data_IF_686068000978
#
_entry.id   IF_686068000978
#
_cell.length_a   1.000
_cell.length_b   1.000
_cell.length_c   1.000
_cell.angle_alpha   90.00
_cell.angle_beta   90.00
_cell.angle_gamma   90.00
#
_symmetry.space_group_name_H-M   'P 1'
#
loop_
_entity.id
_entity.type
_entity.pdbx_description
1 polymer ?
#
# COMPACT_ATOMS: atom_id res chain seq x y z
N UNK A 1 -9.94 26.09 -17.66
CA UNK A 1 -10.56 24.38 -17.00
C UNK A 1 -10.93 23.82 -18.15
N UNK A 2 -10.64 23.22 -18.66
CA UNK A 2 -10.72 21.92 -19.12
C UNK A 2 -11.10 21.25 -18.17
N UNK A 3 -12.56 20.24 -18.29
CA UNK A 3 -13.09 19.07 -17.24
C UNK A 3 -11.67 17.73 -17.60
N UNK A 4 -11.10 17.56 -16.76
CA UNK A 4 -10.52 16.25 -17.09
C UNK A 4 -11.65 14.75 -17.54
N UNK A 5 -11.17 14.80 -18.92
CA UNK A 5 -11.62 13.96 -19.73
C UNK A 5 -12.06 12.92 -18.74
N UNK A 6 -13.93 12.96 -19.04
CA UNK A 6 -14.25 11.46 -18.27
C UNK A 6 -14.11 10.07 -18.45
N UNK A 7 -13.88 10.06 -19.74
CA UNK A 7 -13.06 8.76 -20.31
C UNK A 7 -11.73 8.30 -19.63
N UNK A 8 -11.03 8.88 -19.82
CA UNK A 8 -9.77 8.59 -18.54
C UNK A 8 -9.57 7.84 -17.16
N UNK A 9 -10.24 9.49 -16.44
CA UNK A 9 -10.41 8.99 -15.21
C UNK A 9 -11.57 7.58 -15.14
N UNK A 10 -12.17 7.24 -15.93
CA UNK A 10 -13.67 5.78 -16.07
C UNK A 10 -12.08 4.77 -16.41
N UNK A 11 -11.57 4.72 -17.25
CA UNK A 11 -10.24 3.79 -17.37
C UNK A 11 -9.29 3.79 -16.52
N UNK A 12 -8.87 4.51 -15.53
CA UNK A 12 -7.90 4.48 -14.55
C UNK A 12 -9.10 3.72 -13.16
N UNK A 13 -10.34 4.09 -13.14
CA UNK A 13 -10.97 3.21 -12.47
C UNK A 13 -11.10 1.80 -12.26
N UNK A 14 -11.33 1.84 -13.31
CA UNK A 14 -11.25 0.37 -14.02
C UNK A 14 -10.32 -0.83 -14.02
N UNK A 15 -9.07 0.07 -14.01
CA UNK A 15 -7.63 -0.77 -13.68
C UNK A 15 -7.07 -0.99 -12.49
N UNK A 16 -8.15 -0.10 -11.16
CA UNK A 16 -7.79 -0.26 -9.78
C UNK A 16 -7.51 -1.46 -9.64
N UNK A 17 -6.44 -1.76 -8.86
CA UNK A 17 -6.37 -3.48 -8.32
C UNK A 17 -6.73 -3.56 -7.02
N UNK A 18 -7.34 -4.68 -7.07
CA UNK A 18 -8.53 -4.81 -5.69
C UNK A 18 -7.67 -6.53 -5.04
N UNK A 19 -7.35 -6.55 -3.70
CA UNK A 19 -6.97 -7.97 -3.27
C UNK A 19 -7.89 -8.02 -2.32
N UNK A 20 -8.08 -9.23 -1.91
CA UNK A 20 -8.35 -9.79 -0.16
C UNK A 20 -7.18 -9.22 0.99
N UNK A 21 -7.68 -8.68 1.93
CA UNK A 21 -6.58 -8.50 2.67
C UNK A 21 -6.74 -9.86 3.79
N UNK A 22 -8.12 -10.35 4.21
CA UNK A 22 -8.45 -11.49 4.99
C UNK A 22 -9.67 -12.58 4.39
N UNK A 23 -8.68 -13.80 4.72
CA UNK A 23 -8.91 -15.26 4.22
C UNK A 23 -11.04 -15.15 4.05
N UNK A 24 -11.81 -14.30 4.76
CA UNK A 24 -12.85 -14.15 4.15
C UNK A 24 -13.68 -12.90 4.09
N UNK A 25 -14.98 -12.43 3.58
CA UNK A 25 -15.75 -10.98 3.85
C UNK A 25 -17.01 -12.01 4.32
N UNK A 26 -16.98 -13.10 4.70
CA UNK A 26 -18.76 -13.69 5.42
C UNK A 26 -19.09 -13.77 6.08
N UNK A 27 -17.64 -12.64 6.89
CA UNK A 27 -18.47 -13.16 8.92
C UNK A 27 -18.99 -11.27 9.23
N UNK A 28 -19.37 -10.60 8.21
CA UNK A 28 -19.90 -9.46 8.37
C UNK A 28 -20.49 -8.65 7.60
N UNK A 29 -22.05 -8.74 7.80
CA UNK A 29 -22.50 -7.67 6.74
C UNK A 29 -22.71 -6.31 7.32
N UNK A 30 -22.34 -5.94 8.39
CA UNK A 30 -22.53 -4.35 9.10
C UNK A 30 -20.73 -3.93 9.27
N UNK A 31 -20.81 -2.84 8.96
CA UNK A 31 -19.59 -2.07 9.24
C UNK A 31 -19.45 -0.43 9.55
N UNK A 32 -18.81 -0.60 11.12
CA UNK A 32 -19.09 0.76 11.55
C UNK A 32 -18.07 1.96 10.66
N UNK A 33 -19.06 2.62 10.87
CA UNK A 33 -19.06 4.26 10.45
C UNK A 33 -18.94 5.36 11.60
N UNK A 34 -18.24 6.91 11.28
CA UNK A 34 -18.63 7.63 12.31
C UNK A 34 -20.43 7.84 12.25
N UNK A 35 -21.41 7.78 11.29
CA UNK A 35 -23.06 7.79 10.88
C UNK A 35 -23.36 6.47 11.85
N UNK A 36 -22.86 5.32 12.24
CA UNK A 36 -23.66 4.28 12.87
C UNK A 36 -22.82 3.02 11.77
N UNK A 37 -23.67 1.79 12.05
CA UNK A 37 -23.56 0.85 10.79
C UNK A 37 -23.78 0.86 10.01
N UNK A 38 -23.01 0.68 8.99
CA UNK A 38 -23.58 0.78 7.38
C UNK A 38 -23.29 -0.99 7.06
N UNK A 39 -25.07 -1.10 6.04
CA UNK A 39 -24.90 -3.23 5.53
C UNK A 39 -24.38 -2.63 3.76
N UNK A 40 -23.42 -3.29 3.91
CA UNK A 40 -23.28 -3.91 2.44
C UNK A 40 -23.88 -5.07 2.09
N UNK A 41 -24.63 -5.20 0.90
CA UNK A 41 -25.81 -6.40 0.30
C UNK A 41 -24.48 -7.85 0.48
N UNK A 42 -25.40 -8.51 0.42
CA UNK A 42 -24.59 -10.21 1.01
C UNK A 42 -24.14 -10.39 -0.36
N UNK A 43 -24.69 -10.31 -1.41
CA UNK A 43 -24.49 -10.96 -2.66
C UNK A 43 -23.49 -9.70 -3.51
N UNK A 44 -23.27 -9.02 -3.04
CA UNK A 44 -21.69 -7.69 -3.54
C UNK A 44 -20.69 -8.53 -3.09
N UNK A 45 -20.61 -8.98 -1.36
CA UNK A 45 -19.64 -9.31 -0.46
C UNK A 45 -18.96 -10.79 -1.19
N UNK A 46 -20.31 -11.76 -1.32
CA UNK A 46 -19.80 -13.00 -1.82
C UNK A 46 -19.44 -12.80 -3.38
N UNK A 47 -19.73 -11.78 -3.77
CA UNK A 47 -18.93 -11.85 -5.47
C UNK A 47 -17.49 -11.21 -5.25
N UNK A 48 -17.17 -10.25 -4.03
CA UNK A 48 -16.37 -10.02 -4.12
C UNK A 48 -15.03 -10.93 -3.39
N UNK A 49 -15.69 -11.50 -2.77
CA UNK A 49 -14.95 -12.49 -1.85
C UNK A 49 -14.68 -13.65 -2.71
N UNK A 50 -15.71 -14.16 -3.57
CA UNK A 50 -15.41 -15.24 -4.90
C UNK A 50 -14.22 -14.51 -6.10
N UNK A 51 -14.33 -13.19 -6.59
CA UNK A 51 -13.77 -13.05 -7.33
C UNK A 51 -12.21 -13.03 -7.02
N UNK A 52 -12.01 -12.23 -5.59
CA UNK A 52 -10.69 -11.76 -5.51
C UNK A 52 -10.04 -13.21 -4.38
N UNK A 53 -10.60 -14.30 -4.59
CA UNK A 53 -10.63 -15.45 -3.74
C UNK A 53 -9.09 -16.40 -4.74
N UNK A 54 -8.96 -16.21 -5.77
CA UNK A 54 -8.32 -16.76 -6.81
C UNK A 54 -7.07 -15.69 -7.05
N UNK A 55 -6.99 -14.57 -6.50
CA UNK A 55 -5.96 -13.74 -6.77
C UNK A 55 -6.82 -12.18 -7.11
N UNK A 56 -5.33 -11.21 -6.89
CA UNK A 56 -5.68 -9.85 -7.51
C UNK A 56 -6.46 -9.73 -8.80
N UNK A 57 -7.41 -8.52 -8.49
CA UNK A 57 -8.22 -8.44 -9.68
C UNK A 57 -8.24 -6.96 -9.85
N UNK A 58 -8.72 -6.44 -11.04
CA UNK A 58 -9.23 -5.05 -11.04
C UNK A 58 -10.42 -4.62 -11.25
N UNK A 59 -10.67 -3.60 -10.59
CA UNK A 59 -12.27 -2.93 -10.13
C UNK A 59 -13.03 -3.23 -11.26
N UNK A 60 -13.02 -3.38 -12.34
CA UNK A 60 -13.20 -3.17 -13.81
C UNK A 60 -14.12 -4.47 -14.24
N UNK A 61 -12.95 -5.74 -13.45
CA UNK A 61 -13.43 -6.99 -13.48
C UNK A 61 -14.46 -7.13 -12.63
N UNK A 62 -14.63 -6.83 -11.58
CA UNK A 62 -15.21 -6.82 -10.43
C UNK A 62 -16.70 -6.25 -10.79
N UNK A 63 -16.60 -4.76 -11.13
CA UNK A 63 -17.81 -4.17 -12.15
C UNK A 63 -18.83 -5.16 -12.94
N UNK A 64 -17.77 -5.75 -14.16
CA UNK A 64 -18.59 -6.84 -15.06
C UNK A 64 -19.02 -7.75 -14.12
N UNK A 65 -18.15 -8.73 -13.29
CA UNK A 65 -19.12 -9.49 -12.79
C UNK A 65 -20.46 -9.38 -11.81
N UNK A 66 -20.35 -8.28 -11.39
CA UNK A 66 -21.72 -7.70 -10.87
C UNK A 66 -22.60 -6.69 -11.37
N UNK A 67 -22.18 -6.99 -13.11
CA UNK A 67 -23.52 -6.34 -13.90
C UNK A 67 -23.34 -4.97 -13.53
N UNK A 68 -22.36 -3.70 -12.78
CA UNK A 68 -22.55 -2.87 -12.34
C UNK A 68 -21.36 -1.92 -13.21
N UNK A 69 -21.59 -0.56 -13.05
CA UNK A 69 -20.51 0.13 -13.33
C UNK A 69 -19.54 0.65 -12.26
N UNK A 70 -18.05 1.04 -12.50
CA UNK A 70 -17.30 0.36 -11.53
C UNK A 70 -17.37 1.88 -10.51
N UNK A 71 -17.84 2.57 -11.09
CA UNK A 71 -18.15 3.56 -10.16
C UNK A 71 -19.31 3.68 -8.81
N UNK A 72 -20.20 2.89 -9.00
CA UNK A 72 -21.40 1.98 -8.58
C UNK A 72 -20.87 1.43 -7.40
N UNK A 73 -19.50 0.84 -7.03
CA UNK A 73 -18.82 0.24 -6.15
C UNK A 73 -18.00 0.82 -5.25
N UNK A 74 -17.62 2.14 -6.14
CA UNK A 74 -17.02 2.56 -4.90
C UNK A 74 -17.06 3.42 -3.00
N UNK A 75 -18.44 2.97 -3.12
CA UNK A 75 -19.52 3.56 -1.87
C UNK A 75 -18.60 2.03 -0.86
N UNK A 76 -19.11 1.19 -1.73
CA UNK A 76 -18.92 -0.54 -0.83
C UNK A 76 -17.50 -0.79 -0.76
N UNK A 77 -16.51 -0.49 -1.66
CA UNK A 77 -14.97 -0.25 -2.13
C UNK A 77 -14.63 0.03 -0.64
N UNK A 78 -15.20 1.57 -1.01
CA UNK A 78 -14.13 2.63 0.11
C UNK A 78 -14.32 1.79 1.70
N UNK A 79 -15.81 1.12 2.12
CA UNK A 79 -15.98 0.86 3.34
C UNK A 79 -15.20 -0.35 3.53
N UNK A 80 -14.94 -1.16 2.52
CA UNK A 80 -14.13 -2.30 2.47
C UNK A 80 -12.87 -2.08 2.71
N UNK A 81 -12.36 -1.17 2.37
CA UNK A 81 -10.94 -0.30 2.51
C UNK A 81 -10.54 -0.06 3.93
N UNK A 82 -11.66 1.13 4.04
CA UNK A 82 -11.33 1.94 5.85
C UNK A 82 -11.33 0.67 6.63
N UNK A 83 -12.10 -0.78 6.58
CA UNK A 83 -12.40 -1.94 7.65
C UNK A 83 -11.11 -2.40 6.95
N UNK A 84 -9.97 -2.55 6.49
CA UNK A 84 -9.11 -3.12 5.98
C UNK A 84 -9.30 -4.64 5.47
N UNK A 85 -10.58 -5.10 4.81
CA UNK A 85 -11.36 -6.10 4.76
C UNK A 85 -10.62 -6.56 2.72
N UNK A 86 -10.68 -5.10 1.97
CA UNK A 86 -10.05 -5.44 0.56
C UNK A 86 -8.65 -4.48 0.44
N UNK A 87 -7.92 -4.67 -0.07
CA UNK A 87 -7.13 -3.41 0.16
C UNK A 87 -6.69 -3.22 -1.66
N UNK A 88 -5.87 -1.91 -1.89
CA UNK A 88 -5.31 -2.00 -3.16
C UNK A 88 -3.77 -2.22 -2.66
N UNK A 89 -3.10 -3.70 -3.18
CA UNK A 89 -1.48 -3.88 -3.35
C UNK A 89 -1.01 -3.56 -4.85
N UNK A 90 -0.58 -2.46 -4.98
CA UNK A 90 -0.33 -2.66 -6.59
C UNK A 90 0.80 -3.42 -6.77
N UNK A 91 1.51 -4.15 -5.90
CA UNK A 91 2.61 -5.08 -6.07
C UNK A 91 2.05 -6.70 -6.56
N UNK A 92 1.07 -7.02 -5.38
CA UNK A 92 0.34 -8.20 -5.90
C UNK A 92 -0.56 -7.91 -7.30
N UNK A 93 -0.92 -6.44 -8.15
CA UNK A 93 -1.49 -6.26 -9.33
C UNK A 93 -0.44 -7.01 -10.29
N UNK A 94 0.74 -6.25 -9.94
CA UNK A 94 1.74 -6.44 -10.95
C UNK A 94 2.21 -7.64 -11.01
N UNK A 95 2.25 -8.25 -10.21
CA UNK A 95 2.72 -9.78 -9.80
C UNK A 95 1.79 -10.99 -10.90
N UNK A 96 0.42 -10.29 -10.46
CA UNK A 96 -0.64 -11.05 -11.76
C UNK A 96 -0.81 -10.60 -12.94
N UNK A 97 -0.14 -9.58 -13.25
CA UNK A 97 0.29 -9.09 -14.48
C UNK A 97 -0.94 -8.01 -14.99
N UNK A 98 -1.81 -7.94 -14.05
CA UNK A 98 -2.83 -6.95 -14.56
C UNK A 98 -2.70 -5.38 -14.44
N UNK A 99 -1.33 -5.22 -14.22
CA UNK A 99 -1.53 -3.99 -14.55
C UNK A 99 0.02 -3.49 -15.45
N UNK A 100 -0.29 -3.58 -16.86
CA UNK A 100 0.17 -3.82 -18.25
C UNK A 100 0.83 -1.58 -18.23
N UNK A 101 0.24 -0.77 -17.50
CA UNK A 101 1.40 0.68 -17.46
C UNK A 101 2.32 0.74 -16.69
N UNK A 102 2.56 -0.23 -15.77
CA UNK A 102 3.93 -0.14 -14.74
C UNK A 102 4.61 -0.68 -15.60
N UNK A 103 4.53 -1.78 -16.11
CA UNK A 103 5.48 -2.47 -16.64
C UNK A 103 6.01 -1.69 -18.34
N UNK A 104 5.38 -0.95 -18.61
CA UNK A 104 6.39 0.00 -19.72
C UNK A 104 6.38 1.43 -19.34
N UNK A 105 5.76 1.62 -18.01
CA UNK A 105 6.56 3.13 -17.40
C UNK A 105 8.47 3.24 -17.28
N UNK A 106 8.37 4.18 -17.19
CA UNK A 106 9.86 5.00 -17.73
C UNK A 106 10.31 5.40 -16.15
N UNK A 107 11.37 4.95 -15.72
CA UNK A 107 12.13 5.43 -15.01
C UNK A 107 11.88 6.53 -14.01
N UNK A 108 11.44 7.46 -14.20
CA UNK A 108 10.93 9.08 -14.12
C UNK A 108 9.62 8.62 -13.58
N UNK A 109 8.51 8.18 -14.16
CA UNK A 109 7.08 7.60 -13.16
C UNK A 109 7.16 6.67 -12.32
N UNK A 110 8.16 5.86 -12.54
CA UNK A 110 8.52 4.62 -11.08
C UNK A 110 8.72 5.30 -9.89
N UNK A 111 9.50 6.66 -10.12
CA UNK A 111 9.92 7.33 -9.16
C UNK A 111 8.77 7.88 -8.35
N UNK A 112 8.17 8.96 -9.47
CA UNK A 112 6.78 9.63 -8.87
C UNK A 112 6.06 8.54 -8.24
N UNK A 113 5.62 7.65 -8.35
CA UNK A 113 4.83 6.05 -8.17
C UNK A 113 5.81 5.36 -6.58
N UNK A 114 7.01 5.55 -6.14
CA UNK A 114 7.52 5.51 -5.16
C UNK A 114 7.10 6.39 -4.46
N UNK A 115 7.10 7.96 -4.41
CA UNK A 115 7.09 8.81 -3.24
C UNK A 115 5.73 8.78 -2.79
N UNK A 116 4.40 8.40 -3.97
CA UNK A 116 3.38 8.23 -3.36
C UNK A 116 3.28 6.89 -2.46
N UNK A 117 3.82 5.93 -2.82
CA UNK A 117 4.00 4.73 -1.51
C UNK A 117 4.79 5.29 -0.31
N UNK A 118 5.92 5.88 -0.59
CA UNK A 118 6.48 6.89 0.65
C UNK A 118 5.54 7.44 1.22
N UNK A 119 5.24 8.59 0.55
CA UNK A 119 3.92 9.44 1.45
C UNK A 119 2.79 8.56 2.02
N UNK A 120 1.89 7.13 1.47
CA UNK A 120 1.33 6.62 2.16
C UNK A 120 1.88 5.60 3.16
N UNK A 121 3.58 4.88 3.01
CA UNK A 121 4.07 4.61 4.32
C UNK A 121 3.84 5.72 5.19
N UNK A 122 4.41 6.99 4.99
CA UNK A 122 4.28 8.22 6.05
C UNK A 122 2.98 8.31 6.63
N UNK A 123 1.90 8.00 6.11
CA UNK A 123 0.60 8.02 6.82
C UNK A 123 -0.04 6.32 7.06
N UNK A 124 1.07 5.04 7.45
CA UNK A 124 0.29 4.18 8.13
C UNK A 124 -0.32 3.33 7.30
N UNK A 125 -0.44 3.59 5.97
CA UNK A 125 -1.54 3.42 5.11
C UNK A 125 -1.40 1.75 4.23
N UNK A 126 -0.24 1.30 4.78
CA UNK A 126 0.74 0.21 4.38
C UNK A 126 1.53 0.10 3.22
N UNK A 127 2.27 0.82 2.42
CA UNK A 127 2.80 0.92 1.37
C UNK A 127 3.15 -0.43 0.78
N UNK A 128 3.58 -1.43 1.86
CA UNK A 128 3.53 -2.79 1.28
C UNK A 128 5.28 -3.36 0.32
N UNK A 129 6.09 -1.99 0.20
CA UNK A 129 7.11 -2.06 -0.70
C UNK A 129 7.59 -1.16 -1.34
N UNK A 130 8.71 -0.77 -2.54
CA UNK A 130 8.72 0.14 -3.71
C UNK A 130 9.14 -0.68 -4.74
N UNK A 131 9.03 -0.19 -5.89
CA UNK A 131 9.05 -0.59 -7.20
C UNK A 131 11.00 0.02 -7.38
N UNK A 132 11.34 -1.34 -7.77
CA UNK A 132 12.84 -0.96 -8.56
C UNK A 132 12.53 -0.30 -10.03
N UNK A 133 13.28 0.78 -10.14
CA UNK A 133 12.98 1.56 -11.26
C UNK A 133 13.51 1.17 -12.32
N UNK A 134 15.11 0.33 -12.21
CA UNK A 134 15.89 -0.24 -12.82
C UNK A 134 15.26 -2.04 -13.64
N UNK A 135 14.94 -2.74 -12.57
CA UNK A 135 14.12 -4.08 -12.80
C UNK A 135 12.84 -4.17 -12.91
N UNK A 136 11.72 -3.05 -12.95
CA UNK A 136 11.13 -2.91 -12.44
C UNK A 136 10.11 -3.77 -11.93
N UNK A 137 10.87 -4.19 -10.68
CA UNK A 137 10.56 -5.45 -9.66
C UNK A 137 10.12 -5.07 -8.66
N UNK A 138 8.94 -5.32 -8.03
CA UNK A 138 8.26 -5.12 -6.58
C UNK A 138 9.50 -5.41 -5.40
N UNK A 139 9.92 -4.53 -4.72
CA UNK A 139 11.02 -5.10 -3.47
C UNK A 139 10.00 -4.90 -2.06
N UNK A 140 9.76 -6.28 -1.57
CA UNK A 140 8.85 -5.92 -0.39
C UNK A 140 9.71 -5.35 0.61
N UNK A 141 9.32 -4.14 1.34
CA UNK A 141 9.52 -3.25 2.43
C UNK A 141 8.46 -2.81 3.42
N UNK A 142 8.86 -2.82 4.75
CA UNK A 142 7.60 -2.95 5.28
C UNK A 142 7.74 -0.90 5.69
N UNK A 143 6.77 -0.86 6.10
CA UNK A 143 6.64 0.92 6.28
C UNK A 143 7.76 1.84 7.02
N UNK A 144 8.13 1.32 8.08
CA UNK A 144 9.37 1.36 8.39
C UNK A 144 10.68 1.49 7.76
N UNK A 145 11.12 0.62 6.90
CA UNK A 145 12.24 0.79 6.14
C UNK A 145 12.14 1.54 4.92
N UNK A 146 10.75 1.21 4.25
CA UNK A 146 10.31 2.81 3.35
C UNK A 146 10.95 4.06 3.85
N UNK A 147 10.82 4.39 5.10
CA UNK A 147 11.04 5.30 5.72
C UNK A 147 12.47 5.47 6.15
N UNK A 148 13.35 4.41 6.25
CA UNK A 148 14.33 4.57 6.84
C UNK A 148 14.99 5.00 5.28
N UNK A 149 15.29 4.58 3.94
CA UNK A 149 15.27 4.70 2.68
C UNK A 149 15.59 6.05 2.42
N UNK A 150 14.59 6.97 3.08
CA UNK A 150 13.98 8.06 2.56
C UNK A 150 15.14 9.04 2.47
N UNK A 151 15.79 8.65 4.37
CA UNK A 151 16.99 9.41 5.02
C UNK A 151 18.53 9.17 4.48
N UNK A 152 18.30 7.68 3.35
CA UNK A 152 19.70 7.56 3.13
C UNK A 152 19.98 8.61 2.02
N UNK A 153 21.46 9.04 2.15
CA UNK A 153 21.87 10.12 1.35
C UNK A 153 21.84 11.44 1.82
N UNK A 154 21.55 11.70 2.92
CA UNK A 154 21.32 12.83 4.05
C UNK A 154 22.40 13.10 4.34
N UNK A 155 23.41 12.26 4.59
CA UNK A 155 25.04 12.86 5.01
C UNK A 155 24.77 12.58 6.75
N UNK A 156 23.86 12.45 7.24
CA UNK A 156 23.72 12.21 8.80
C UNK A 156 24.28 10.99 9.33
N UNK A 157 24.32 11.08 10.69
CA UNK A 157 25.00 9.95 11.40
C UNK A 157 23.66 8.84 11.43
N UNK A 158 23.96 7.76 11.82
CA UNK A 158 22.83 6.56 11.79
C UNK A 158 22.34 7.03 13.10
N UNK A 159 22.64 7.12 14.29
CA UNK A 159 21.70 7.61 15.10
C UNK A 159 20.96 9.02 14.97
N UNK A 160 21.08 9.95 14.25
CA UNK A 160 20.66 11.01 13.71
C UNK A 160 19.21 10.73 12.66
N UNK A 161 19.69 9.67 11.65
CA UNK A 161 18.61 8.96 11.12
C UNK A 161 17.50 8.45 11.65
N UNK A 162 17.91 7.25 12.47
CA UNK A 162 17.07 6.67 13.27
C UNK A 162 16.29 7.48 13.99
N UNK A 163 16.74 8.51 14.78
CA UNK A 163 16.03 9.76 15.55
C UNK A 163 15.26 10.48 14.81
N UNK A 164 15.86 10.73 13.77
CA UNK A 164 14.51 11.33 12.56
C UNK A 164 13.44 11.04 12.04
N UNK A 165 13.68 9.65 11.43
CA UNK A 165 12.15 8.48 11.02
C UNK A 165 11.12 8.17 12.34
N UNK A 166 11.97 8.05 13.45
CA UNK A 166 11.26 8.04 14.82
C UNK A 166 10.39 9.10 15.04
N UNK A 167 10.77 10.22 14.87
CA UNK A 167 10.02 11.48 15.32
C UNK A 167 9.42 11.50 14.32
N UNK A 168 9.39 11.46 13.24
CA UNK A 168 8.33 11.31 11.95
C UNK A 168 7.42 10.53 12.25
N UNK A 169 7.32 9.12 12.61
CA UNK A 169 6.71 8.11 12.72
C UNK A 169 5.56 8.35 14.09
N UNK A 170 6.17 9.20 15.41
CA UNK A 170 5.51 9.52 15.92
C UNK A 170 4.42 10.55 16.11
N UNK A 171 4.91 12.04 15.14
CA UNK A 171 4.47 12.98 14.75
C UNK A 171 3.21 12.62 13.81
N UNK A 172 3.43 11.84 12.95
CA UNK A 172 2.16 11.32 12.20
C UNK A 172 1.30 10.05 13.30
N UNK A 173 1.24 9.69 14.33
CA UNK A 173 0.79 9.18 15.09
C UNK A 173 1.31 7.34 14.42
N UNK A 174 1.82 7.08 14.02
CA UNK A 174 2.04 5.66 13.31
C UNK A 174 2.33 4.69 14.69
N UNK A 175 1.73 3.45 14.53
CA UNK A 175 1.98 2.73 15.21
C UNK A 175 3.11 1.02 14.41
N UNK A 176 4.26 1.21 15.02
CA UNK A 176 4.87 0.32 14.35
C UNK A 176 4.78 -1.02 15.39
N UNK A 177 4.87 -2.20 14.39
CA UNK A 177 4.84 -3.46 15.46
C UNK A 177 6.38 -4.31 14.93
N UNK A 178 6.30 -4.80 16.25
CA UNK A 178 7.50 -6.05 16.06
C UNK A 178 7.51 -6.93 15.40
N UNK A 179 8.22 -8.00 15.31
CA UNK A 179 8.58 -8.69 14.45
C UNK A 179 7.67 -10.26 14.97
N UNK A 180 7.01 -9.65 15.90
CA UNK A 180 6.03 -10.74 16.93
C UNK A 180 4.53 -9.85 16.47
N UNK A 181 4.28 -9.01 15.96
CA UNK A 181 3.53 -8.65 15.61
C UNK A 181 2.51 -7.46 17.08
N UNK A 182 3.70 -7.51 17.70
CA UNK A 182 3.00 -6.47 18.81
C UNK A 182 3.01 -4.89 18.45
N UNK A 183 1.91 -4.25 19.14
CA UNK A 183 2.19 -2.51 18.41
C UNK A 183 2.93 -2.08 19.44
N UNK A 184 4.26 -1.17 19.32
CA UNK A 184 5.35 -0.66 19.82
C UNK A 184 5.06 0.63 19.49
N UNK A 185 4.41 1.80 21.00
CA UNK A 185 4.07 2.87 21.24
C UNK A 185 4.90 3.77 21.78
N UNK A 186 6.13 3.67 22.68
CA UNK A 186 7.25 4.03 23.61
C UNK A 186 7.67 4.55 22.73
N UNK A 187 8.84 5.86 23.15
CA UNK A 187 9.59 6.46 21.89
C UNK A 187 10.94 5.90 21.78
N UNK A 188 11.07 5.20 23.26
CA UNK A 188 12.74 3.64 23.29
C UNK A 188 12.46 2.76 22.43
N UNK A 189 11.21 2.30 22.30
CA UNK A 189 11.40 1.04 21.60
C UNK A 189 10.79 1.24 20.10
N UNK A 190 10.38 2.20 19.54
CA UNK A 190 9.95 2.78 18.29
C UNK A 190 11.75 2.97 18.08
N UNK A 191 12.19 3.78 18.35
CA UNK A 191 13.89 4.25 18.30
C UNK A 191 14.59 2.78 18.18
N UNK A 192 14.87 2.17 19.10
CA UNK A 192 15.15 0.75 19.73
C UNK A 192 14.58 -0.51 18.35
N UNK A 193 13.67 -0.18 17.75
CA UNK A 193 13.22 -1.40 16.79
C UNK A 193 13.68 -0.61 15.19
N UNK A 194 13.53 0.47 15.38
CA UNK A 194 14.39 1.60 13.85
C UNK A 194 15.43 1.04 14.13
N UNK A 195 16.28 1.30 14.71
CA UNK A 195 18.07 1.03 15.05
C UNK A 195 18.43 -0.33 14.96
N UNK A 196 17.39 -0.96 14.90
CA UNK A 196 17.63 -2.97 14.85
C UNK A 196 17.43 -2.80 13.07
N UNK A 197 16.06 -2.05 12.64
CA UNK A 197 15.60 -2.11 10.76
C UNK A 197 16.84 -1.65 10.02
N UNK A 198 17.59 -0.93 11.05
CA UNK A 198 18.27 -0.08 10.11
C UNK A 198 19.87 -0.85 9.79
N UNK A 199 20.44 -1.65 11.04
CA UNK A 199 21.35 -2.28 11.18
C UNK A 199 21.09 -3.42 10.20
N UNK A 200 19.73 -3.88 10.31
CA UNK A 200 19.75 -4.94 8.94
C UNK A 200 19.90 -5.23 7.80
N UNK A 201 19.31 -3.31 7.71
CA UNK A 201 19.20 -3.37 6.18
C UNK A 201 20.64 -2.72 5.62
N UNK A 202 21.76 -2.75 6.99
CA UNK A 202 23.08 -2.31 6.81
C UNK A 202 23.86 -2.89 6.15
N UNK A 203 25.21 -3.19 5.46
CA UNK A 203 25.86 -3.73 4.14
C UNK A 203 25.60 -3.90 2.92
N UNK A 204 24.48 -5.54 2.89
CA UNK A 204 24.49 -6.01 1.32
C UNK A 204 23.26 -5.65 0.88
N UNK A 205 22.15 -5.46 2.43
CA UNK A 205 20.84 -4.73 1.88
C UNK A 205 20.98 -3.65 1.70
N UNK A 206 21.44 -2.59 2.01
CA UNK A 206 21.28 -1.03 1.29
C UNK A 206 22.39 -1.19 0.24
N UNK A 207 23.76 -1.85 -0.18
CA UNK A 207 24.02 -1.75 -1.49
C UNK A 207 22.93 -2.09 -2.63
N UNK A 208 22.44 -3.35 -2.15
CA UNK A 208 21.36 -4.00 -3.40
C UNK A 208 20.37 -3.15 -3.53
N UNK A 209 19.88 -2.58 -2.70
CA UNK A 209 18.77 -1.25 -2.70
C UNK A 209 19.33 0.45 -3.35
N UNK A 210 20.37 0.31 -3.73
CA UNK A 210 21.26 1.31 -4.22
C UNK A 210 21.46 0.92 -5.55
N UNK A 211 21.82 -0.05 -5.95
CA UNK A 211 22.20 -1.14 -7.15
C UNK A 211 20.46 -1.48 -7.96
N UNK A 212 19.83 -1.15 -7.09
CA UNK A 212 17.68 -1.52 -7.59
C UNK A 212 17.27 0.28 -7.86
N UNK A 213 18.31 0.87 -8.30
CA UNK A 213 17.84 2.34 -8.05
C UNK A 213 16.58 3.39 -7.20
N UNK A 214 16.75 2.68 -6.09
CA UNK A 214 15.57 2.67 -5.08
C UNK A 214 16.39 4.30 -4.03
N UNK A 215 17.17 4.67 -4.01
CA UNK A 215 17.94 5.73 -3.85
C UNK A 215 19.23 6.41 -4.85
#
# INVERSE_FOLDING_TARGET
>A
MVPPNSSDTQVELASLPLILRQDSLKARQGFPTSMGTMAINAAILQTVDRVLADGPRSLGELAQELGKAPRDLLPQLALLLDQNRVGTDPFAALAAGSQPGLKAAEPAEITAFNQKLVELASRGKGAGGLLAPDLRLPIPLGDAQILLTQVEGLGLKDADRVQMVAMGILRAGLTLHDQKGQAVRNKQGISDLLAQLWQELQGAGMEDLRRLGLF
#
